data_IF_076672298234
#
_entry.id   IF_076672298234
#
_cell.length_a   1.000
_cell.length_b   1.000
_cell.length_c   1.000
_cell.angle_alpha   90.00
_cell.angle_beta   90.00
_cell.angle_gamma   90.00
#
_symmetry.space_group_name_H-M   'P 1'
#
loop_
_entity.id
_entity.type
_entity.pdbx_description
1 polymer ?
#
# COMPACT_ATOMS: atom_id res chain seq x y z
N UNK A 1 -46.03 24.38 9.97
CA UNK A 1 -47.29 23.08 9.97
C UNK A 1 -46.29 22.18 10.88
N UNK A 2 -47.10 22.36 12.42
CA UNK A 2 -46.31 22.23 13.49
C UNK A 2 -45.77 20.62 13.75
N UNK A 3 -44.94 19.91 14.86
CA UNK A 3 -44.73 19.12 15.72
C UNK A 3 -43.55 18.99 16.34
N UNK A 4 -43.28 20.18 17.28
CA UNK A 4 -43.82 19.36 18.61
C UNK A 4 -43.22 18.44 19.51
N UNK A 5 -41.79 19.22 20.89
CA UNK A 5 -41.64 18.69 21.69
C UNK A 5 -41.83 17.44 21.98
N UNK A 6 -40.52 16.23 22.57
CA UNK A 6 -40.79 15.26 23.96
C UNK A 6 -39.59 14.96 24.02
N UNK A 7 -38.77 14.92 25.07
CA UNK A 7 -39.35 14.68 26.59
C UNK A 7 -37.58 14.66 27.46
N UNK A 8 -37.45 15.40 28.59
CA UNK A 8 -36.38 14.95 29.37
C UNK A 8 -36.56 13.73 30.45
N UNK A 9 -35.81 13.22 30.46
CA UNK A 9 -35.61 12.36 32.21
C UNK A 9 -34.36 12.31 32.72
N UNK A 10 -34.33 13.14 33.37
CA UNK A 10 -33.18 13.07 34.55
C UNK A 10 -33.70 12.26 35.82
N UNK A 11 -33.17 10.72 35.71
CA UNK A 11 -33.08 10.39 37.16
C UNK A 11 -31.81 10.75 38.47
N UNK A 12 -32.22 11.12 38.89
CA UNK A 12 -31.61 11.66 40.41
C UNK A 12 -31.56 10.35 41.35
N UNK A 13 -30.88 9.76 41.94
CA UNK A 13 -30.66 8.91 42.94
C UNK A 13 -30.08 8.94 43.86
N UNK A 14 -29.76 9.58 44.99
CA UNK A 14 -29.11 9.81 46.34
C UNK A 14 -29.29 8.47 46.92
N UNK A 15 -28.27 8.17 47.84
CA UNK A 15 -28.40 7.43 49.31
C UNK A 15 -26.87 7.02 49.69
N UNK A 16 -26.45 7.25 50.36
CA UNK A 16 -25.85 6.66 51.67
C UNK A 16 -24.41 6.53 52.05
N UNK A 17 -23.82 7.70 52.46
CA UNK A 17 -22.71 8.21 53.27
C UNK A 17 -22.28 6.92 54.08
N UNK A 18 -21.54 5.91 53.82
CA UNK A 18 -21.15 4.81 54.88
C UNK A 18 -19.66 5.68 55.21
N UNK A 19 -19.42 5.88 56.13
CA UNK A 19 -17.67 6.19 56.62
C UNK A 19 -17.08 5.02 57.08
N UNK A 20 -17.09 3.74 56.26
CA UNK A 20 -15.80 2.90 57.28
C UNK A 20 -14.36 3.36 57.45
N UNK A 21 -13.90 3.67 58.81
CA UNK A 21 -12.47 3.43 58.80
C UNK A 21 -11.84 2.04 58.38
N UNK A 22 -11.60 1.89 57.32
CA UNK A 22 -10.48 1.11 56.72
C UNK A 22 -9.16 1.10 57.49
N UNK A 23 -8.50 0.75 58.36
CA UNK A 23 -7.06 1.03 58.92
C UNK A 23 -6.08 0.85 57.49
N UNK A 24 -5.66 1.27 57.35
CA UNK A 24 -4.27 1.58 56.51
C UNK A 24 -3.35 1.11 57.30
N UNK A 25 -3.43 -0.96 57.06
CA UNK A 25 -2.55 -1.09 56.83
C UNK A 25 -1.48 -1.11 55.95
N UNK A 26 0.00 -0.56 55.91
CA UNK A 26 0.74 -0.65 55.14
C UNK A 26 0.23 -1.56 53.37
N UNK A 27 -0.26 -0.88 52.76
CA UNK A 27 -0.15 -1.82 51.52
C UNK A 27 0.81 -2.53 50.94
N UNK A 28 1.24 -3.68 51.70
CA UNK A 28 2.93 -4.52 50.74
C UNK A 28 2.29 -4.33 49.62
N UNK A 29 2.88 -3.06 48.51
CA UNK A 29 2.53 -3.19 47.00
C UNK A 29 3.32 -3.81 46.65
N UNK A 30 2.82 -4.95 46.12
CA UNK A 30 3.38 -5.92 46.00
C UNK A 30 4.45 -6.11 44.35
N UNK A 31 5.13 -5.37 44.07
CA UNK A 31 5.82 -5.35 43.12
C UNK A 31 5.61 -6.57 42.06
N UNK A 32 4.33 -5.63 40.69
CA UNK A 32 4.19 -6.74 39.68
C UNK A 32 5.33 -7.49 39.22
N UNK A 33 5.29 -8.68 38.32
CA UNK A 33 6.09 -8.75 36.91
C UNK A 33 5.76 -7.65 36.21
N UNK A 34 7.21 -7.41 35.45
CA UNK A 34 7.37 -6.52 34.33
C UNK A 34 7.53 -7.35 33.16
N UNK A 35 7.19 -6.79 31.70
CA UNK A 35 6.83 -6.94 30.45
C UNK A 35 7.84 -6.24 30.01
N UNK A 36 8.99 -6.58 29.13
CA UNK A 36 9.41 -5.84 27.82
C UNK A 36 9.11 -6.59 26.51
N UNK A 37 8.46 -5.91 25.33
CA UNK A 37 8.91 -6.60 23.91
C UNK A 37 9.81 -5.83 23.61
N UNK A 38 10.53 -6.69 22.36
CA UNK A 38 11.44 -6.03 21.16
C UNK A 38 11.11 -7.33 20.54
N UNK A 39 10.83 -6.86 19.50
CA UNK A 39 10.65 -7.51 18.22
C UNK A 39 11.80 -7.28 16.62
N UNK A 40 13.03 -6.39 17.27
CA UNK A 40 13.57 -5.62 16.57
C UNK A 40 13.23 -5.05 15.37
N UNK A 41 11.68 -4.54 15.36
CA UNK A 41 11.23 -3.39 14.59
C UNK A 41 10.55 -2.53 15.09
N UNK A 42 10.52 -0.98 14.98
CA UNK A 42 10.39 -0.09 15.51
C UNK A 42 9.04 0.67 15.50
N UNK A 43 8.42 -0.01 13.76
CA UNK A 43 7.46 0.36 13.42
C UNK A 43 5.55 -0.25 14.00
N UNK A 44 5.31 0.27 14.29
CA UNK A 44 3.40 -0.37 14.32
C UNK A 44 2.99 -0.83 13.08
N UNK A 45 3.77 -0.82 11.94
CA UNK A 45 3.07 -1.16 10.45
C UNK A 45 4.05 -1.78 9.88
N UNK A 46 3.82 -3.27 9.53
CA UNK A 46 4.37 -3.51 7.97
C UNK A 46 4.01 -4.14 7.15
N UNK A 47 4.93 -4.41 5.97
CA UNK A 47 4.18 -4.61 4.76
C UNK A 47 3.64 -5.91 4.68
N UNK A 48 3.12 -6.23 3.70
CA UNK A 48 1.72 -7.28 3.98
C UNK A 48 2.83 -8.41 3.14
N UNK A 49 3.64 -8.31 2.46
CA UNK A 49 4.59 -9.42 2.59
C UNK A 49 5.17 -10.44 3.37
N UNK A 50 5.57 -9.51 4.38
CA UNK A 50 6.13 -10.01 6.04
C UNK A 50 5.87 -11.61 6.20
N UNK A 51 6.37 -12.56 6.04
CA UNK A 51 5.96 -13.89 6.20
C UNK A 51 6.01 -14.43 7.85
N UNK A 52 6.90 -13.22 8.31
CA UNK A 52 7.06 -13.53 9.85
C UNK A 52 7.37 -12.67 10.77
N UNK A 53 6.73 -12.19 11.93
CA UNK A 53 7.19 -12.04 12.84
C UNK A 53 7.81 -12.32 13.95
N UNK A 54 8.84 -12.02 14.82
CA UNK A 54 9.58 -12.46 15.84
C UNK A 54 9.68 -11.75 16.93
N UNK A 55 9.04 -12.03 17.96
CA UNK A 55 9.18 -11.41 19.43
C UNK A 55 9.59 -11.91 20.02
N UNK A 56 11.17 -10.69 20.93
CA UNK A 56 11.35 -11.19 21.86
C UNK A 56 10.80 -10.47 23.10
N UNK A 57 10.35 -11.40 24.17
CA UNK A 57 9.83 -11.33 25.28
C UNK A 57 10.94 -11.44 26.34
N UNK A 58 10.83 -10.29 27.09
CA UNK A 58 11.49 -10.28 28.94
C UNK A 58 10.58 -9.95 29.59
N UNK A 59 10.29 -11.38 30.61
CA UNK A 59 10.16 -11.16 31.99
C UNK A 59 11.26 -10.59 33.11
N UNK A 60 10.66 -9.83 33.87
CA UNK A 60 11.28 -9.96 35.23
C UNK A 60 9.92 -9.84 36.35
N UNK A 61 10.45 -10.99 37.26
CA UNK A 61 9.70 -10.90 38.12
C UNK A 61 9.98 -10.08 39.39
N UNK A 62 8.54 -9.56 40.61
CA UNK A 62 9.00 -8.49 41.19
C UNK A 62 10.23 -9.51 42.60
N UNK A 63 10.62 -8.53 43.11
CA UNK A 63 11.71 -8.58 44.25
C UNK A 63 11.43 -9.96 44.93
N UNK A 64 12.65 -11.24 44.52
CA UNK A 64 12.46 -11.91 45.54
C UNK A 64 11.63 -13.21 45.42
N UNK A 65 10.99 -13.17 43.78
CA UNK A 65 9.56 -14.14 43.13
C UNK A 65 10.88 -14.52 41.92
N UNK A 66 10.03 -15.66 41.18
CA UNK A 66 10.06 -16.49 40.23
C UNK A 66 8.71 -16.10 39.57
N UNK A 67 8.53 -15.97 38.07
CA UNK A 67 7.44 -16.42 36.95
C UNK A 67 6.85 -17.83 37.31
N UNK A 68 5.93 -17.97 37.50
CA UNK A 68 4.76 -19.10 37.33
C UNK A 68 3.97 -19.30 36.01
N UNK A 69 3.94 -18.51 35.24
CA UNK A 69 3.35 -18.68 34.13
C UNK A 69 4.22 -17.27 32.90
N UNK A 70 4.06 -17.78 31.58
CA UNK A 70 4.21 -17.13 30.67
C UNK A 70 3.52 -17.48 29.67
N UNK A 71 2.61 -16.60 28.79
CA UNK A 71 1.46 -16.60 27.83
C UNK A 71 1.55 -16.17 26.69
N UNK A 72 1.63 -15.86 25.82
CA UNK A 72 1.47 -15.45 24.42
C UNK A 72 -0.05 -15.94 23.74
N UNK A 73 -0.80 -14.73 23.43
CA UNK A 73 -1.95 -15.17 22.58
C UNK A 73 -2.16 -14.16 21.66
N UNK A 74 -2.49 -14.80 20.61
CA UNK A 74 -2.15 -13.71 19.09
C UNK A 74 -4.05 -13.69 18.85
N UNK A 75 -4.13 -12.98 18.08
CA UNK A 75 -5.43 -12.24 17.29
C UNK A 75 -5.15 -11.72 16.30
N UNK A 76 -6.12 -11.86 14.96
CA UNK A 76 -6.11 -10.63 14.12
C UNK A 76 -7.28 -10.39 13.57
N UNK A 77 -7.08 -9.03 13.76
CA UNK A 77 -8.80 -8.38 13.36
C UNK A 77 -9.40 -8.42 12.64
N UNK A 78 -10.82 -8.99 12.43
CA UNK A 78 -11.83 -9.53 11.71
C UNK A 78 -11.55 -10.83 11.28
N UNK A 79 -11.01 -11.96 12.22
CA UNK A 79 -10.27 -13.32 12.45
C UNK A 79 -11.27 -13.65 13.93
N UNK A 80 -11.61 -14.83 13.58
CA UNK A 80 -12.28 -14.83 15.39
C UNK A 80 -11.20 -16.61 15.54
N UNK A 81 -10.19 -16.29 15.30
CA UNK A 81 -8.84 -17.18 15.50
C UNK A 81 -7.47 -16.73 16.11
N UNK A 82 -7.90 -16.96 17.51
CA UNK A 82 -7.47 -16.64 18.89
C UNK A 82 -6.65 -17.91 19.34
N UNK A 83 -5.23 -18.11 19.41
CA UNK A 83 -4.25 -19.30 19.12
C UNK A 83 -3.89 -18.87 20.26
N UNK A 84 -3.42 -19.65 20.98
CA UNK A 84 -2.62 -19.91 22.48
C UNK A 84 -0.98 -20.10 22.10
N UNK A 85 0.04 -19.51 21.85
CA UNK A 85 1.47 -19.56 21.30
C UNK A 85 2.05 -20.65 22.52
N UNK A 86 2.25 -20.01 23.48
CA UNK A 86 3.25 -21.02 24.68
C UNK A 86 2.59 -20.39 25.56
N UNK A 87 2.54 -21.45 26.78
CA UNK A 87 2.13 -21.48 28.12
C UNK A 87 3.42 -22.65 28.86
N UNK A 88 4.66 -22.15 28.92
CA UNK A 88 5.74 -22.98 30.26
C UNK A 88 6.04 -21.73 31.36
N UNK A 89 6.76 -22.47 32.30
CA UNK A 89 7.01 -22.41 33.48
C UNK A 89 8.25 -22.11 33.90
N UNK A 90 9.06 -21.27 33.92
CA UNK A 90 10.52 -21.15 34.24
C UNK A 90 10.45 -20.26 35.47
N UNK A 91 10.83 -21.21 36.96
CA UNK A 91 11.03 -21.03 38.08
C UNK A 91 12.15 -20.23 38.21
N UNK A 92 12.43 -19.01 37.95
CA UNK A 92 13.46 -18.30 37.54
C UNK A 92 13.14 -16.31 38.13
N UNK A 93 13.67 -15.77 38.43
CA UNK A 93 13.21 -14.02 38.72
C UNK A 93 13.59 -13.53 37.19
N UNK A 94 13.93 -14.38 35.86
CA UNK A 94 14.40 -13.51 35.00
C UNK A 94 13.97 -14.48 33.60
N UNK A 95 12.98 -14.05 32.59
CA UNK A 95 12.83 -14.97 31.81
C UNK A 95 13.51 -14.47 30.53
N UNK A 96 13.79 -14.64 29.15
CA UNK A 96 14.44 -14.47 27.91
C UNK A 96 13.17 -15.46 27.19
N UNK A 97 12.56 -15.33 26.45
CA UNK A 97 11.85 -15.71 25.20
C UNK A 97 12.01 -15.34 23.87
N UNK A 98 11.91 -16.07 22.63
CA UNK A 98 11.93 -15.98 21.80
C UNK A 98 10.73 -16.43 21.02
N UNK A 99 9.91 -15.92 20.18
CA UNK A 99 8.70 -16.46 19.46
C UNK A 99 8.38 -15.86 17.73
N UNK A 100 8.91 -17.00 16.93
CA UNK A 100 9.04 -16.78 15.62
C UNK A 100 7.42 -17.12 15.53
N UNK A 101 6.64 -16.12 14.58
CA UNK A 101 5.12 -16.31 14.33
C UNK A 101 5.06 -16.23 12.46
N UNK A 102 4.89 -17.72 12.17
CA UNK A 102 4.82 -18.19 10.61
C UNK A 102 2.98 -17.34 10.41
N UNK A 103 3.46 -15.82 9.06
CA UNK A 103 1.73 -15.37 9.00
C UNK A 103 1.84 -16.00 7.31
N UNK A 104 2.20 -16.47 7.11
CA UNK A 104 1.74 -16.81 5.34
C UNK A 104 0.42 -17.41 5.58
N UNK A 105 -0.12 -16.88 4.95
CA UNK A 105 -1.66 -16.91 4.43
C UNK A 105 -3.02 -16.34 5.28
N UNK A 106 -2.34 -15.51 6.66
CA UNK A 106 -3.24 -15.72 8.04
C UNK A 106 -3.64 -13.93 7.71
N UNK A 107 -2.41 -12.44 7.12
CA UNK A 107 -3.40 -11.79 7.60
C UNK A 107 -3.30 -10.89 6.18
N UNK A 108 -4.37 -9.56 5.80
CA UNK A 108 -4.39 -9.25 4.88
C UNK A 108 -4.12 -7.83 4.91
N UNK A 109 -4.37 -6.69 4.37
CA UNK A 109 -3.94 -5.44 4.25
C UNK A 109 -4.76 -5.20 4.81
N UNK A 110 -4.64 -4.16 5.53
CA UNK A 110 -5.31 -3.37 6.84
C UNK A 110 -5.84 -4.08 7.97
N UNK A 111 -5.07 -5.35 8.25
CA UNK A 111 -5.36 -6.34 9.41
C UNK A 111 -4.26 -5.93 9.96
N UNK A 112 -4.82 -5.95 11.97
CA UNK A 112 -3.71 -5.72 12.98
C UNK A 112 -3.98 -6.81 13.58
N UNK A 113 -2.49 -6.96 13.55
CA UNK A 113 -2.22 -8.72 14.51
C UNK A 113 -2.00 -8.12 15.73
N UNK A 114 -2.61 -8.63 17.12
CA UNK A 114 -1.99 -8.48 18.07
C UNK A 114 -1.96 -9.89 19.08
N UNK A 115 -0.80 -9.03 19.66
CA UNK A 115 0.00 -10.73 20.62
C UNK A 115 -0.37 -9.99 22.09
N UNK A 116 -1.18 -10.60 22.78
CA UNK A 116 -1.67 -10.26 24.16
C UNK A 116 -0.76 -11.40 25.24
N UNK A 117 0.06 -10.56 25.50
CA UNK A 117 1.47 -11.17 26.86
C UNK A 117 0.84 -11.54 28.14
N UNK A 118 1.31 -12.34 28.06
CA UNK A 118 0.55 -12.30 30.14
C UNK A 118 1.95 -13.46 30.92
N UNK A 119 2.08 -12.30 31.83
CA UNK A 119 2.90 -13.22 32.58
C UNK A 119 2.50 -13.19 34.13
N UNK A 120 2.47 -14.10 35.49
CA UNK A 120 2.26 -14.61 36.34
C UNK A 120 3.05 -14.94 37.42
N UNK A 121 3.52 -14.91 38.57
CA UNK A 121 4.79 -14.76 39.01
C UNK A 121 4.01 -15.80 40.11
N UNK A 122 5.21 -16.30 41.20
CA UNK A 122 4.37 -17.70 41.91
C UNK A 122 3.42 -17.28 43.50
N UNK A 123 3.45 -15.97 43.36
CA UNK A 123 2.25 -15.51 44.20
C UNK A 123 1.20 -14.87 43.37
N UNK A 124 0.50 -15.36 42.37
CA UNK A 124 -0.27 -15.06 41.55
C UNK A 124 -0.79 -13.99 41.10
N UNK A 125 0.10 -13.05 41.03
CA UNK A 125 0.45 -11.42 40.05
C UNK A 125 0.58 -11.85 39.19
N UNK A 126 -0.23 -11.12 38.23
CA UNK A 126 -0.40 -11.18 37.01
C UNK A 126 -0.39 -9.70 36.38
N UNK A 127 0.82 -9.62 34.82
CA UNK A 127 0.98 -8.75 34.31
C UNK A 127 0.46 -8.64 32.91
N UNK A 128 -0.07 -7.96 32.04
CA UNK A 128 -0.50 -8.02 30.85
C UNK A 128 0.06 -6.87 29.90
N UNK A 129 0.91 -7.47 28.89
CA UNK A 129 1.38 -6.45 27.54
C UNK A 129 0.59 -6.99 25.92
N UNK A 130 0.16 -5.74 25.41
CA UNK A 130 -0.48 -5.78 23.98
C UNK A 130 0.67 -5.27 23.46
N UNK A 131 0.83 -6.18 22.36
CA UNK A 131 1.58 -5.51 21.25
C UNK A 131 0.69 -5.94 19.99
N UNK A 132 1.25 -4.52 19.05
CA UNK A 132 0.20 -4.85 17.63
C UNK A 132 0.92 -4.16 16.47
N UNK A 133 0.33 -5.32 15.65
CA UNK A 133 1.39 -4.67 14.12
C UNK A 133 0.15 -5.01 13.24
N UNK A 134 0.10 -3.53 12.34
CA UNK A 134 -0.73 -3.09 11.57
C UNK A 134 0.04 -3.56 10.27
N UNK A 135 -0.96 -4.73 9.54
CA UNK A 135 -0.58 -4.68 8.06
C UNK A 135 -0.61 -3.66 7.21
N UNK A 136 -0.27 -3.04 6.20
CA UNK A 136 -0.18 -1.97 5.20
C UNK A 136 0.26 -2.62 3.83
N UNK A 137 0.16 -2.41 2.67
CA UNK A 137 0.54 -2.37 1.47
C UNK A 137 1.80 -1.28 1.33
N UNK A 138 2.45 -1.53 1.06
CA UNK A 138 3.66 -0.03 1.51
C UNK A 138 3.98 -0.30 -0.75
N UNK A 139 3.57 -1.07 -1.38
CA UNK A 139 3.79 -1.49 -2.80
C UNK A 139 2.17 -1.20 -3.39
N UNK A 140 1.63 -0.40 -3.09
CA UNK A 140 -0.13 -0.22 -3.47
C UNK A 140 0.10 0.17 -4.90
N UNK A 141 -1.00 -0.20 -5.38
CA UNK A 141 -1.64 -0.06 -7.15
C UNK A 141 -1.95 1.65 -6.62
N UNK A 142 -1.22 2.80 -7.59
CA UNK A 142 -1.47 3.76 -7.83
C UNK A 142 -2.53 3.94 -8.94
N UNK A 143 -3.66 4.65 -8.86
CA UNK A 143 -4.38 5.07 -9.69
C UNK A 143 -4.72 6.36 -10.53
N UNK A 144 -4.18 6.25 -11.80
CA UNK A 144 -5.15 7.92 -12.16
C UNK A 144 -6.21 8.64 -12.49
N UNK A 145 -6.61 9.62 -12.11
CA UNK A 145 -7.84 10.38 -12.94
C UNK A 145 -7.60 10.03 -14.04
N UNK A 146 -8.91 10.52 -14.85
CA UNK A 146 -8.46 11.00 -16.26
C UNK A 146 -7.64 11.54 -16.60
N UNK A 147 -6.57 11.24 -17.60
CA UNK A 147 -5.59 11.92 -18.60
C UNK A 147 -5.71 12.12 -20.17
N UNK A 148 -5.88 13.02 -20.34
CA UNK A 148 -5.85 13.64 -21.46
C UNK A 148 -4.16 14.02 -22.25
N UNK A 149 -4.31 13.60 -23.67
CA UNK A 149 -2.64 13.72 -23.83
C UNK A 149 -3.15 14.13 -25.38
N UNK A 150 -2.64 15.20 -25.82
CA UNK A 150 -2.57 15.94 -27.34
C UNK A 150 -2.07 15.31 -28.55
N UNK A 151 -2.26 14.96 -29.71
CA UNK A 151 -1.42 15.18 -30.07
C UNK A 151 -0.48 15.93 -31.08
N UNK A 152 0.13 15.64 -32.34
CA UNK A 152 1.38 16.47 -32.30
C UNK A 152 0.59 18.15 -32.60
N UNK A 153 -0.25 18.39 -33.49
CA UNK A 153 -0.49 19.45 -34.15
C UNK A 153 -1.91 20.14 -33.16
N UNK A 154 -2.35 19.21 -32.08
CA UNK A 154 -3.07 19.90 -31.12
C UNK A 154 -2.61 20.68 -30.30
N UNK A 155 -2.95 22.41 -30.28
CA UNK A 155 -3.59 23.82 -30.13
C UNK A 155 -3.72 23.61 -29.03
N UNK A 156 -4.85 23.02 -28.35
CA UNK A 156 -6.11 23.48 -27.50
C UNK A 156 -5.39 22.57 -26.20
N UNK A 157 -4.35 21.31 -26.33
CA UNK A 157 -3.89 20.56 -24.98
C UNK A 157 -2.73 20.72 -25.11
N UNK A 158 -1.99 21.01 -24.92
CA UNK A 158 -0.47 21.36 -24.57
C UNK A 158 0.37 19.56 -24.49
N UNK A 159 -0.48 19.27 -23.52
CA UNK A 159 0.10 17.86 -22.84
C UNK A 159 0.59 16.63 -24.04
N UNK A 160 1.99 16.20 -23.95
CA UNK A 160 2.17 15.48 -25.26
C UNK A 160 2.53 13.86 -24.20
N UNK A 161 3.01 13.83 -23.32
CA UNK A 161 4.15 13.24 -22.85
C UNK A 161 3.68 13.13 -21.19
N UNK A 162 3.97 11.97 -21.01
CA UNK A 162 3.45 10.95 -19.36
C UNK A 162 4.51 10.50 -18.39
N UNK A 163 4.87 10.68 -17.25
CA UNK A 163 5.38 10.22 -16.47
C UNK A 163 4.63 9.50 -15.12
N UNK A 164 5.37 8.19 -15.31
CA UNK A 164 3.76 7.72 -13.88
C UNK A 164 4.83 7.50 -12.47
N UNK A 165 5.77 7.91 -12.69
CA UNK A 165 6.39 7.70 -11.35
C UNK A 165 6.44 9.15 -10.47
N UNK A 166 5.56 10.04 -11.22
CA UNK A 166 5.32 11.41 -10.25
C UNK A 166 4.24 11.41 -10.36
N UNK A 167 2.79 10.90 -9.75
CA UNK A 167 1.86 10.70 -9.86
C UNK A 167 1.26 10.88 -11.16
N UNK A 168 1.50 10.15 -12.12
CA UNK A 168 1.10 10.34 -13.32
C UNK A 168 1.15 11.70 -14.08
N UNK A 169 2.17 12.57 -13.82
CA UNK A 169 2.15 13.76 -14.13
C UNK A 169 2.24 13.98 -16.02
N UNK A 170 1.65 14.88 -16.69
CA UNK A 170 1.95 15.19 -17.78
C UNK A 170 2.25 16.41 -18.30
N UNK A 171 3.06 16.25 -19.76
CA UNK A 171 4.41 17.13 -20.01
C UNK A 171 4.34 17.83 -21.00
N UNK A 172 4.77 19.19 -21.33
CA UNK A 172 4.45 19.65 -22.67
C UNK A 172 5.75 19.91 -23.40
N UNK A 173 5.45 20.05 -24.38
CA UNK A 173 6.18 19.92 -26.09
C UNK A 173 6.67 21.44 -26.10
N UNK A 174 8.14 21.51 -26.92
CA UNK A 174 8.44 22.93 -27.24
C UNK A 174 9.43 23.50 -26.29
N UNK A 175 10.13 24.44 -26.91
CA UNK A 175 11.15 25.85 -26.71
C UNK A 175 9.78 26.25 -25.01
N UNK A 176 8.97 26.00 -24.94
CA UNK A 176 8.52 26.59 -23.02
C UNK A 176 8.07 25.48 -22.52
N UNK A 177 8.31 24.23 -23.55
CA UNK A 177 7.61 22.77 -23.19
C UNK A 177 8.23 22.35 -21.71
N UNK A 178 7.56 21.48 -20.76
CA UNK A 178 8.38 21.37 -19.23
C UNK A 178 9.17 19.89 -19.71
N UNK A 179 8.87 19.28 -20.97
CA UNK A 179 9.51 17.79 -21.16
C UNK A 179 10.93 17.28 -21.18
N UNK A 180 11.41 19.08 -21.72
CA UNK A 180 12.92 18.51 -22.02
C UNK A 180 13.23 18.63 -20.59
N UNK A 181 13.47 19.43 -19.56
CA UNK A 181 13.74 19.78 -18.36
C UNK A 181 12.80 18.39 -17.16
N UNK A 182 11.92 17.37 -17.71
CA UNK A 182 11.67 16.59 -16.45
C UNK A 182 11.81 15.41 -17.75
N UNK A 183 12.96 14.55 -18.61
CA UNK A 183 13.10 14.00 -19.60
C UNK A 183 13.28 12.73 -18.63
N UNK A 184 13.91 12.90 -17.23
CA UNK A 184 13.92 11.32 -16.69
C UNK A 184 12.54 10.98 -16.14
N UNK A 185 11.95 11.75 -16.22
CA UNK A 185 10.57 11.32 -15.30
C UNK A 185 9.59 10.36 -16.36
N UNK A 186 9.79 11.24 -17.29
CA UNK A 186 9.18 11.06 -19.07
C UNK A 186 8.73 9.41 -19.05
N UNK A 187 8.09 8.51 -19.23
CA UNK A 187 7.89 6.85 -19.52
C UNK A 187 7.24 6.94 -20.12
N UNK A 188 5.86 7.91 -21.29
CA UNK A 188 5.12 7.92 -22.62
C UNK A 188 5.58 8.78 -23.12
N UNK A 189 5.53 8.90 -24.47
CA UNK A 189 5.12 9.57 -25.36
C UNK A 189 4.33 9.15 -26.39
N UNK A 190 3.16 10.26 -26.64
CA UNK A 190 1.67 10.41 -27.13
C UNK A 190 2.10 10.30 -28.53
N UNK A 191 1.89 9.66 -29.77
CA UNK A 191 1.72 10.84 -30.98
C UNK A 191 0.34 9.87 -32.37
N UNK A 192 -0.07 10.65 -33.04
CA UNK A 192 -0.42 10.03 -34.00
C UNK A 192 0.39 9.78 -35.50
N UNK A 193 0.50 8.60 -35.79
CA UNK A 193 0.87 8.65 -36.93
C UNK A 193 0.06 8.27 -38.34
N UNK A 194 0.69 8.19 -39.92
CA UNK A 194 -0.25 8.29 -40.50
C UNK A 194 -0.35 6.65 -40.98
N UNK A 195 0.61 5.91 -40.28
CA UNK A 195 0.66 4.19 -40.24
C UNK A 195 0.24 3.61 -39.06
N UNK A 196 0.72 4.41 -37.74
CA UNK A 196 0.72 3.95 -36.48
C UNK A 196 -0.43 4.28 -35.77
N UNK A 197 -1.21 5.33 -36.55
CA UNK A 197 -2.25 6.16 -35.57
C UNK A 197 -2.36 6.36 -34.59
N UNK A 198 -3.21 6.25 -33.32
CA UNK A 198 -3.21 6.40 -32.12
C UNK A 198 -1.60 5.35 -31.27
N UNK A 199 -0.59 6.10 -30.79
CA UNK A 199 0.09 5.48 -30.44
C UNK A 199 0.93 6.00 -29.23
N UNK A 200 0.92 5.27 -28.22
CA UNK A 200 1.91 5.09 -27.16
C UNK A 200 3.74 4.43 -27.80
N UNK A 201 4.48 5.22 -27.43
CA UNK A 201 6.17 4.83 -27.42
C UNK A 201 7.02 5.07 -26.08
N UNK A 202 8.24 4.38 -26.16
CA UNK A 202 8.89 5.08 -25.12
C UNK A 202 10.01 6.23 -26.06
N UNK A 203 10.24 6.82 -25.26
CA UNK A 203 11.25 7.87 -25.25
C UNK A 203 12.31 7.83 -25.96
N UNK A 204 12.40 6.15 -26.42
CA UNK A 204 13.82 5.31 -26.55
C UNK A 204 13.54 4.68 -28.15
N UNK A 205 12.26 4.74 -28.27
CA UNK A 205 11.61 4.25 -29.49
C UNK A 205 12.41 4.93 -30.82
N UNK A 206 12.84 4.28 -31.39
CA UNK A 206 13.65 4.60 -32.80
C UNK A 206 12.65 5.04 -34.25
N UNK A 207 12.02 4.56 -34.38
CA UNK A 207 10.66 3.96 -35.48
C UNK A 207 10.07 4.71 -35.33
N UNK A 208 9.64 5.42 -34.10
CA UNK A 208 8.42 6.30 -34.01
C UNK A 208 8.53 7.56 -32.96
N UNK A 209 8.42 7.65 -31.53
CA UNK A 209 8.67 8.94 -30.79
C UNK A 209 10.03 9.69 -31.16
N UNK A 210 11.08 9.17 -31.74
CA UNK A 210 12.20 9.85 -31.74
C UNK A 210 12.49 10.55 -33.23
N UNK A 211 11.42 9.88 -34.07
CA UNK A 211 11.05 10.18 -35.29
C UNK A 211 10.20 11.41 -35.52
N UNK A 212 8.87 10.94 -34.83
CA UNK A 212 8.25 11.78 -34.83
C UNK A 212 8.31 13.11 -33.74
N UNK A 213 8.65 13.15 -32.83
CA UNK A 213 9.35 14.29 -32.00
C UNK A 213 10.78 14.90 -31.91
N UNK A 214 11.37 14.12 -33.17
CA UNK A 214 12.87 14.10 -33.38
C UNK A 214 13.11 15.68 -32.28
N UNK A 215 13.13 16.85 -32.63
CA UNK A 215 13.40 18.29 -32.32
C UNK A 215 12.93 18.16 -30.54
N UNK A 216 11.74 17.67 -30.37
CA UNK A 216 12.06 17.64 -29.00
C UNK A 216 13.46 16.81 -28.40
N UNK A 217 12.97 15.15 -28.41
CA UNK A 217 12.93 14.25 -27.65
C UNK A 217 14.95 13.88 -28.06
N UNK A 218 15.52 14.67 -29.14
CA UNK A 218 16.88 14.78 -29.52
C UNK A 218 17.41 15.34 -28.59
N UNK A 219 16.81 16.28 -27.60
CA UNK A 219 17.34 16.78 -26.54
C UNK A 219 17.50 16.28 -25.30
N UNK A 220 16.73 15.54 -24.85
CA UNK A 220 16.53 14.78 -23.98
C UNK A 220 18.26 14.33 -23.24
N UNK A 221 18.21 14.18 -22.26
CA UNK A 221 19.15 13.65 -21.50
C UNK A 221 19.29 12.29 -20.95
N UNK A 222 18.05 12.06 -20.89
CA UNK A 222 17.29 10.80 -20.36
C UNK A 222 16.56 10.57 -21.15
N UNK A 223 16.25 9.10 -21.39
CA UNK A 223 15.31 8.36 -22.61
C UNK A 223 14.62 7.49 -21.83
N UNK A 224 13.58 7.10 -20.95
CA UNK A 224 13.05 6.12 -20.16
C UNK A 224 12.75 4.66 -21.14
N UNK A 225 13.35 3.43 -21.05
CA UNK A 225 12.85 2.84 -22.26
C UNK A 225 11.84 1.86 -21.45
N UNK A 226 10.51 2.11 -21.71
CA UNK A 226 9.12 1.72 -21.48
C UNK A 226 9.05 0.62 -22.33
N UNK A 227 8.75 -0.57 -21.66
CA UNK A 227 7.93 -1.86 -22.47
C UNK A 227 6.78 -1.73 -22.26
N UNK A 228 5.89 -2.28 -23.42
CA UNK A 228 4.34 -2.02 -23.81
C UNK A 228 4.34 -3.48 -24.13
N UNK A 229 3.24 -4.11 -24.06
CA UNK A 229 2.65 -5.27 -24.42
C UNK A 229 1.14 -5.54 -24.33
N UNK A 230 0.69 -6.32 -25.36
CA UNK A 230 -1.01 -6.33 -25.98
C UNK A 230 -1.71 -7.02 -24.32
N UNK A 231 -2.71 -7.35 -24.17
CA UNK A 231 -2.94 -7.90 -22.79
C UNK A 231 -4.49 -8.73 -23.05
N UNK A 232 -4.68 -9.54 -22.56
CA UNK A 232 -6.46 -10.45 -22.31
C UNK A 232 -7.16 -9.69 -21.44
N UNK A 233 -6.60 -8.69 -20.25
CA UNK A 233 -7.53 -8.04 -19.79
C UNK A 233 -8.95 -7.41 -20.28
N UNK A 234 -10.41 -6.97 -19.36
CA UNK A 234 -10.88 -6.57 -20.37
C UNK A 234 -10.83 -5.45 -19.28
N UNK A 235 -12.12 -4.46 -19.91
CA UNK A 235 -12.61 -2.93 -19.09
C UNK A 235 -13.12 -3.22 -17.44
N UNK A 236 -13.63 -4.17 -17.44
CA UNK A 236 -14.55 -4.92 -16.55
C UNK A 236 -13.13 -4.98 -15.25
N UNK A 237 -11.87 -5.90 -15.71
CA UNK A 237 -11.20 -6.17 -14.66
C UNK A 237 -10.41 -5.09 -14.38
N UNK A 238 -9.87 -4.17 -15.42
CA UNK A 238 -9.14 -3.26 -15.06
C UNK A 238 -9.91 -2.32 -13.67
N UNK A 239 -11.46 -1.81 -14.13
CA UNK A 239 -12.18 -1.37 -13.47
C UNK A 239 -12.23 -1.97 -11.97
N UNK A 240 -12.29 -3.20 -11.70
CA UNK A 240 -12.68 -3.67 -10.49
C UNK A 240 -11.00 -3.31 -10.00
N UNK A 241 -10.20 -3.81 -10.44
CA UNK A 241 -8.66 -3.23 -10.52
C UNK A 241 -8.64 -1.87 -9.68
N UNK A 242 -8.30 -0.53 -10.39
CA UNK A 242 -8.78 0.30 -10.28
C UNK A 242 -9.18 1.20 -8.89
N UNK A 243 -10.74 0.32 -8.63
CA UNK A 243 -11.69 0.62 -7.37
C UNK A 243 -11.72 -0.01 -6.85
N UNK A 244 -11.06 -1.44 -6.61
CA UNK A 244 -11.37 -2.32 -5.50
C UNK A 244 -9.69 -3.04 -5.04
N UNK A 245 -8.83 -2.91 -5.74
CA UNK A 245 -7.78 -3.48 -5.57
C UNK A 245 -6.71 -2.61 -4.90
N UNK A 246 -6.09 -2.68 -3.96
CA UNK A 246 -5.03 -2.16 -3.30
C UNK A 246 -3.46 -2.98 -3.60
N UNK A 247 -3.28 -4.28 -4.14
CA UNK A 247 -2.78 -4.81 -5.17
C UNK A 247 -3.47 -5.91 -6.02
N UNK A 248 -2.73 -6.49 -7.00
CA UNK A 248 -3.40 -7.19 -8.08
C UNK A 248 -1.98 -8.24 -8.50
N UNK A 249 -1.88 -9.50 -8.28
CA UNK A 249 -0.80 -10.37 -8.94
C UNK A 249 -0.82 -10.36 -10.15
N UNK A 250 -2.36 -10.12 -10.88
CA UNK A 250 -2.69 -10.69 -12.35
C UNK A 250 -1.77 -9.92 -13.53
N UNK A 251 -1.69 -8.67 -13.22
CA UNK A 251 -0.76 -7.71 -13.80
C UNK A 251 0.83 -7.29 -13.38
N UNK A 252 0.72 -7.71 -12.15
CA UNK A 252 2.16 -7.67 -11.89
C UNK A 252 3.05 -8.83 -12.45
N UNK A 253 2.36 -9.76 -12.62
CA UNK A 253 3.00 -10.95 -13.06
C UNK A 253 3.20 -10.95 -14.57
N UNK A 254 3.12 -9.91 -15.35
CA UNK A 254 3.27 -9.66 -16.31
C UNK A 254 4.65 -9.95 -17.18
N UNK A 255 5.01 -11.11 -17.89
CA UNK A 255 6.58 -10.82 -18.36
C UNK A 255 6.49 -10.02 -19.47
N UNK A 256 7.49 -9.29 -19.48
CA UNK A 256 7.94 -8.24 -20.68
C UNK A 256 9.16 -8.23 -20.90
N UNK A 257 10.30 -9.48 -21.09
CA UNK A 257 11.23 -9.91 -21.29
C UNK A 257 10.93 -10.84 -22.57
N UNK A 258 9.92 -11.49 -22.90
CA UNK A 258 8.98 -11.64 -23.92
C UNK A 258 7.93 -10.94 -24.35
N UNK A 259 8.17 -10.75 -26.23
CA UNK A 259 6.87 -10.48 -27.12
C UNK A 259 6.59 -9.01 -26.81
N UNK A 260 7.05 -8.04 -25.52
CA UNK A 260 7.28 -6.81 -25.17
C UNK A 260 7.90 -5.54 -26.60
N UNK A 261 7.04 -4.13 -26.36
CA UNK A 261 7.78 -3.48 -27.51
C UNK A 261 7.78 -2.47 -27.11
N UNK A 262 8.40 -1.31 -27.42
CA UNK A 262 9.38 0.08 -27.59
C UNK A 262 8.11 0.95 -27.76
N UNK A 263 6.81 0.53 -28.42
CA UNK A 263 5.73 1.26 -29.15
C UNK A 263 4.56 0.01 -29.28
N UNK A 264 3.27 0.50 -29.15
CA UNK A 264 1.95 0.30 -29.24
C UNK A 264 1.01 0.75 -30.06
N UNK A 265 1.26 0.63 -31.57
CA UNK A 265 0.22 1.47 -32.53
C UNK A 265 -0.89 0.80 -32.38
N UNK A 266 -2.09 1.52 -33.48
CA UNK A 266 -3.24 1.24 -33.55
C UNK A 266 -4.27 1.18 -32.61
N UNK A 267 -4.25 1.94 -31.31
CA UNK A 267 -4.67 1.82 -30.07
C UNK A 267 -6.04 2.39 -30.10
N UNK A 268 -6.94 1.92 -29.73
CA UNK A 268 -8.43 2.01 -30.30
C UNK A 268 -9.26 2.49 -28.84
N UNK A 269 -10.41 2.84 -28.72
CA UNK A 269 -11.22 2.81 -27.51
C UNK A 269 -11.35 1.21 -26.86
N UNK A 270 -10.72 1.10 -25.74
CA UNK A 270 -11.39 -0.01 -24.35
C UNK A 270 -10.22 -0.84 -24.39
N UNK A 271 -8.94 -0.71 -25.18
CA UNK A 271 -7.60 -1.11 -24.97
C UNK A 271 -7.54 -1.56 -24.26
N UNK A 272 -6.87 -2.35 -23.41
CA UNK A 272 -5.81 -2.45 -22.51
C UNK A 272 -4.77 -2.58 -22.71
N UNK A 273 -3.94 -1.90 -22.17
CA UNK A 273 -2.36 -2.52 -22.53
C UNK A 273 -1.62 -2.58 -20.80
N UNK A 274 -0.73 -3.24 -20.93
CA UNK A 274 0.59 -3.43 -19.66
C UNK A 274 1.27 -3.06 -20.57
N UNK A 275 2.11 -2.08 -19.12
CA UNK A 275 3.61 -1.60 -19.74
C UNK A 275 4.29 -1.93 -18.08
N UNK A 276 5.73 -1.76 -18.31
CA UNK A 276 6.95 -1.63 -17.32
C UNK A 276 7.66 -0.70 -17.88
N UNK A 277 8.16 0.34 -17.07
CA UNK A 277 8.52 1.71 -16.93
C UNK A 277 9.83 1.03 -16.80
N UNK A 278 11.09 1.81 -16.96
CA UNK A 278 12.48 1.53 -17.05
C UNK A 278 13.02 1.38 -15.92
N UNK A 279 12.44 2.15 -14.74
CA UNK A 279 12.38 1.78 -13.14
C UNK A 279 11.75 0.37 -12.64
N UNK A 280 11.01 -0.51 -13.57
CA UNK A 280 10.49 -1.80 -13.27
C UNK A 280 8.92 -1.59 -12.55
N UNK A 281 8.22 -0.17 -12.61
CA UNK A 281 7.23 -0.69 -12.56
C UNK A 281 6.51 -1.06 -13.30
N UNK A 282 5.10 -1.33 -13.14
CA UNK A 282 3.99 -2.23 -13.57
C UNK A 282 3.11 -2.02 -14.24
N UNK A 283 2.25 -2.07 -15.10
CA UNK A 283 0.49 -1.25 -14.89
C UNK A 283 0.23 -1.48 -16.04
N UNK A 284 -1.30 -1.20 -16.34
CA UNK A 284 -2.46 -1.54 -16.93
C UNK A 284 -2.45 0.18 -17.43
N UNK A 285 -3.36 0.20 -18.67
CA UNK A 285 -3.92 1.78 -19.30
C UNK A 285 -4.38 1.26 -20.14
N UNK A 286 -5.96 1.74 -19.83
CA UNK A 286 -7.08 1.81 -20.35
C UNK A 286 -7.20 2.96 -21.43
N UNK A 287 -7.32 2.87 -22.46
CA UNK A 287 -7.82 3.98 -23.62
C UNK A 287 -9.49 4.15 -23.71
N UNK A 288 -9.70 5.09 -23.27
CA UNK A 288 -11.52 5.93 -23.23
C UNK A 288 -11.91 6.37 -24.36
N UNK A 289 -10.71 7.44 -25.23
CA UNK A 289 -11.45 8.13 -26.15
C UNK A 289 -10.11 7.86 -27.14
N UNK A 290 -10.07 7.78 -28.50
CA UNK A 290 -8.60 8.06 -29.24
C UNK A 290 -8.86 8.86 -30.60
N UNK A 291 -7.83 9.89 -30.51
CA UNK A 291 -8.04 11.12 -31.57
C UNK A 291 -8.21 10.22 -33.04
N UNK A 292 -8.93 11.03 -33.83
CA UNK A 292 -9.05 10.76 -35.08
C UNK A 292 -7.63 11.57 -36.41
N UNK A 293 -6.84 12.21 -35.57
CA UNK A 293 -5.67 12.76 -36.19
C UNK A 293 -4.95 13.23 -35.44
N UNK A 294 -4.19 13.92 -36.22
CA UNK A 294 -2.64 14.49 -35.44
C UNK A 294 -3.20 15.91 -34.76
N UNK A 295 -4.12 16.10 -34.93
CA UNK A 295 -4.54 17.44 -34.28
C UNK A 295 -5.69 17.12 -33.27
N UNK A 296 -6.36 16.18 -33.27
CA UNK A 296 -7.09 15.67 -31.91
C UNK A 296 -6.41 15.02 -30.73
N UNK A 297 -7.25 14.65 -29.87
CA UNK A 297 -6.70 14.17 -28.25
C UNK A 297 -6.97 12.59 -27.76
N UNK A 298 -5.93 11.76 -27.56
CA UNK A 298 -6.60 10.53 -26.30
C UNK A 298 -6.87 11.11 -25.21
N UNK A 299 -7.90 9.69 -24.40
CA UNK A 299 -8.57 10.25 -22.62
C UNK A 299 -8.21 8.77 -22.43
N UNK A 300 -7.37 8.73 -21.25
CA UNK A 300 -7.07 7.38 -20.33
C UNK A 300 -6.93 7.18 -19.44
N UNK A 301 -6.94 5.68 -18.48
CA UNK A 301 -6.91 5.97 -17.10
C UNK A 301 -5.48 4.97 -17.28
N UNK A 302 -5.14 4.87 -15.74
CA UNK A 302 -3.45 4.48 -15.85
C UNK A 302 -3.93 3.56 -14.42
N UNK A 303 -3.40 2.41 -14.43
CA UNK A 303 -3.08 2.60 -12.71
C UNK A 303 -1.73 1.41 -12.87
N UNK A 304 -0.90 1.82 -11.51
CA UNK A 304 0.07 0.93 -11.58
C UNK A 304 0.68 0.73 -10.52
N UNK A 305 1.95 -0.35 -10.36
CA UNK A 305 2.14 -0.78 -8.52
C UNK A 305 4.00 -1.19 -9.10
N UNK A 306 4.74 -0.57 -8.26
CA UNK A 306 6.11 -1.16 -7.96
C UNK A 306 6.32 -2.51 -7.75
#
# INVERSE_FOLDING_TARGET
>A
MHIKNFIKSSTLLLIGFIITFTSCKKDDTTPAPTITVNDGVQSNEQDINVKSVNLKVKVVAGNGRTIKNLSIERAISGSTNVVNIYSAIPDKAEVDYTYTDDLTGLVSAGSTLTYTIKATDIKNVTVTKVYSVKFIITNGIIASGEIKLGAQKNINLPYKFLGISNNFAAYTAGSNGTAKTNSSKIDFVYYYGSMDSNTFAAPTNADGAQVIWDSEIASWQTKNDTKFKTTGFTVEQFNFIKDNSKVDGSFANIDFTSGATSKVPMLDENNIIAFQTASGKKGLIKFVMTAEDNTDAITLFIIAQD
#
